data_IF_205011089604
#
_entry.id   IF_205011089604
#
_cell.length_a   1.000
_cell.length_b   1.000
_cell.length_c   1.000
_cell.angle_alpha   90.00
_cell.angle_beta   90.00
_cell.angle_gamma   90.00
#
_symmetry.space_group_name_H-M   'P 1'
#
loop_
_entity.id
_entity.type
_entity.pdbx_description
1 polymer ?
#
# COMPACT_ATOMS: atom_id res chain seq x y z
N UNK A 1 -26.22 14.53 28.50
CA UNK A 1 -24.95 14.05 27.92
C UNK A 1 -24.26 14.46 26.56
N UNK A 2 -22.80 14.65 27.19
CA UNK A 2 -21.66 15.01 25.96
C UNK A 2 -21.56 13.99 24.82
N UNK A 3 -22.29 13.67 23.48
CA UNK A 3 -21.88 12.82 22.64
C UNK A 3 -20.71 12.58 22.65
N UNK A 4 -19.77 11.43 23.05
CA UNK A 4 -18.32 11.57 23.00
C UNK A 4 -18.27 11.08 21.65
N UNK A 5 -17.40 12.01 20.76
CA UNK A 5 -17.00 11.68 19.30
C UNK A 5 -16.24 10.45 19.26
N UNK A 6 -16.22 9.89 18.16
CA UNK A 6 -15.48 8.58 18.20
C UNK A 6 -13.99 8.96 17.21
N UNK A 7 -12.84 8.42 18.16
CA UNK A 7 -12.19 8.53 17.18
C UNK A 7 -10.72 7.57 17.67
N UNK A 8 -9.49 7.55 16.90
CA UNK A 8 -8.72 6.88 17.09
C UNK A 8 -7.37 7.32 18.16
N UNK A 9 -7.26 6.17 19.24
CA UNK A 9 -5.86 6.60 19.87
C UNK A 9 -4.99 7.75 19.24
N UNK A 10 -4.40 7.64 18.37
CA UNK A 10 -3.26 7.66 17.44
C UNK A 10 -3.90 9.56 17.34
N UNK A 11 -4.82 9.48 17.23
CA UNK A 11 -5.69 10.85 16.69
C UNK A 11 -6.20 11.87 17.69
N UNK A 12 -5.84 11.02 18.77
CA UNK A 12 -5.78 12.03 20.30
C UNK A 12 -5.35 14.08 20.07
N UNK A 13 -6.11 14.80 19.92
CA UNK A 13 -6.23 16.16 19.84
C UNK A 13 -4.89 16.66 21.24
N UNK A 14 -5.09 15.55 22.17
CA UNK A 14 -4.50 15.94 23.39
C UNK A 14 -2.56 15.38 23.25
N UNK A 15 -3.14 14.33 22.87
CA UNK A 15 -1.69 13.52 22.66
C UNK A 15 -0.70 14.36 22.07
N UNK A 16 0.17 14.67 22.33
CA UNK A 16 1.35 15.26 21.44
C UNK A 16 1.98 14.22 20.90
N UNK A 17 2.27 13.01 21.24
CA UNK A 17 2.92 11.61 20.18
C UNK A 17 1.57 11.79 19.00
N UNK A 18 0.57 11.52 19.24
CA UNK A 18 -0.23 11.58 18.43
C UNK A 18 -0.69 12.81 17.27
N UNK A 19 -0.49 14.01 17.83
CA UNK A 19 -0.36 15.17 16.73
C UNK A 19 0.55 15.39 15.92
N UNK A 20 1.82 14.82 16.13
CA UNK A 20 3.18 14.35 15.77
C UNK A 20 2.59 13.13 14.74
N UNK A 21 2.28 12.17 14.94
CA UNK A 21 1.79 11.39 14.33
C UNK A 21 0.66 11.69 13.03
N UNK A 22 -0.06 12.48 13.24
CA UNK A 22 -1.15 12.94 12.52
C UNK A 22 -0.69 13.63 11.37
N UNK A 23 0.48 14.70 11.79
CA UNK A 23 1.13 15.61 10.54
C UNK A 23 1.79 14.89 9.96
N UNK A 24 2.82 14.18 10.73
CA UNK A 24 3.84 13.01 9.79
C UNK A 24 3.20 12.54 8.39
N UNK A 25 1.58 11.50 8.74
CA UNK A 25 1.12 11.07 8.19
C UNK A 25 0.52 11.78 6.45
N UNK A 26 -0.23 13.16 7.47
CA UNK A 26 -0.65 14.40 6.08
C UNK A 26 0.37 14.61 5.90
N UNK A 27 1.51 15.25 5.95
CA UNK A 27 2.51 15.68 5.18
C UNK A 27 2.68 14.45 4.30
N UNK A 28 3.17 13.28 4.31
CA UNK A 28 3.59 12.14 3.62
C UNK A 28 2.75 12.21 2.58
N UNK A 29 1.39 12.55 2.49
CA UNK A 29 0.09 11.96 1.95
C UNK A 29 0.76 13.23 0.90
N UNK A 30 0.29 14.30 1.41
CA UNK A 30 0.31 15.95 0.56
C UNK A 30 1.87 15.82 -0.55
N UNK A 31 2.90 15.34 0.23
CA UNK A 31 4.25 15.58 -0.52
C UNK A 31 4.11 14.40 -1.69
N UNK A 32 3.90 13.06 -1.42
CA UNK A 32 3.58 12.09 -2.56
C UNK A 32 2.26 12.00 -3.69
N UNK A 33 1.58 13.03 -3.23
CA UNK A 33 -0.09 13.18 -4.34
C UNK A 33 0.37 14.16 -5.21
N UNK A 34 1.47 15.25 -4.61
CA UNK A 34 1.60 16.40 -5.37
C UNK A 34 3.18 15.97 -6.55
N UNK A 35 3.59 15.06 -6.04
CA UNK A 35 4.92 14.64 -7.05
C UNK A 35 4.53 13.47 -7.73
N UNK A 36 3.56 13.20 -7.32
CA UNK A 36 2.41 12.00 -8.82
C UNK A 36 2.16 12.71 -9.91
N UNK A 37 2.69 12.64 -11.01
CA UNK A 37 2.20 13.51 -12.50
C UNK A 37 1.12 12.73 -13.16
N UNK A 38 0.13 14.23 -13.33
CA UNK A 38 -0.36 13.69 -14.08
C UNK A 38 -0.77 13.43 -15.60
N UNK A 39 -0.84 11.93 -15.99
CA UNK A 39 -0.61 11.37 -17.18
C UNK A 39 0.71 10.56 -17.03
N UNK A 40 0.67 9.53 -16.02
CA UNK A 40 2.08 8.88 -15.79
C UNK A 40 2.34 7.70 -17.11
N UNK A 41 1.29 7.64 -17.94
CA UNK A 41 1.48 7.02 -18.88
C UNK A 41 2.43 7.72 -20.24
N UNK A 42 2.76 8.47 -20.30
CA UNK A 42 3.21 9.71 -20.77
C UNK A 42 4.26 9.78 -20.62
N UNK A 43 5.27 9.33 -19.49
CA UNK A 43 6.32 9.54 -18.47
C UNK A 43 6.85 8.58 -18.32
N UNK A 44 8.50 8.62 -18.69
CA UNK A 44 8.94 7.25 -18.98
C UNK A 44 9.38 7.15 -17.31
N UNK A 45 8.54 5.66 -16.82
CA UNK A 45 9.06 5.93 -15.08
C UNK A 45 10.40 5.72 -14.66
N UNK A 46 11.37 4.94 -15.66
CA UNK A 46 12.40 4.77 -14.97
C UNK A 46 13.34 5.84 -15.20
N UNK A 47 12.58 7.28 -16.06
CA UNK A 47 13.73 8.18 -15.79
C UNK A 47 13.29 9.32 -14.79
N UNK A 48 11.88 9.30 -14.48
CA UNK A 48 10.94 9.70 -13.46
C UNK A 48 11.84 9.59 -11.88
N UNK A 49 11.42 8.10 -11.90
CA UNK A 49 11.94 7.52 -10.19
C UNK A 49 13.35 7.78 -10.47
N UNK A 50 14.54 7.83 -11.15
CA UNK A 50 15.98 8.39 -11.03
C UNK A 50 15.43 10.06 -10.57
N UNK A 51 15.49 10.97 -11.33
CA UNK A 51 15.02 12.07 -10.98
C UNK A 51 14.77 12.36 -9.60
N UNK A 52 13.68 11.30 -9.17
CA UNK A 52 13.14 11.71 -7.52
C UNK A 52 14.50 11.01 -6.73
N UNK A 53 15.20 9.83 -7.26
CA UNK A 53 15.83 8.98 -6.20
C UNK A 53 17.10 10.50 -5.99
N UNK A 54 17.85 11.08 -6.93
CA UNK A 54 18.69 12.31 -6.94
C UNK A 54 18.00 13.35 -6.40
N UNK A 55 16.85 13.70 -6.26
CA UNK A 55 16.24 14.85 -5.65
C UNK A 55 15.98 14.55 -3.89
N UNK A 56 15.36 13.04 -3.80
CA UNK A 56 15.24 13.14 -2.11
C UNK A 56 15.87 12.48 -1.58
N UNK A 57 17.19 11.87 -2.45
CA UNK A 57 17.99 10.68 -1.82
C UNK A 57 17.37 9.46 -1.18
N UNK A 58 16.27 8.91 -1.54
CA UNK A 58 15.70 8.13 -1.11
C UNK A 58 15.93 6.51 -1.79
N UNK A 59 15.95 5.33 -1.83
CA UNK A 59 16.20 4.71 -2.35
C UNK A 59 14.89 4.13 -3.77
N UNK A 60 15.44 3.43 -4.91
CA UNK A 60 14.45 3.68 -6.00
C UNK A 60 13.12 2.78 -5.56
N UNK A 61 13.24 1.56 -4.62
CA UNK A 61 12.38 0.79 -4.34
C UNK A 61 11.05 1.67 -3.20
N UNK A 62 11.84 2.33 -2.53
CA UNK A 62 10.96 3.25 -1.48
C UNK A 62 9.96 3.94 -2.08
N UNK A 63 10.67 4.94 -3.41
CA UNK A 63 9.90 5.88 -4.63
C UNK A 63 9.09 5.35 -5.35
N UNK A 64 9.38 3.84 -5.46
CA UNK A 64 8.34 3.43 -6.56
C UNK A 64 6.93 2.82 -5.59
N UNK A 65 7.31 2.17 -4.33
CA UNK A 65 6.12 2.08 -3.61
C UNK A 65 5.27 3.40 -2.94
N UNK A 66 5.47 4.72 -2.90
CA UNK A 66 5.36 5.75 -2.54
C UNK A 66 4.10 6.35 -3.60
N UNK A 67 5.10 6.13 -4.56
CA UNK A 67 4.15 6.87 -5.76
C UNK A 67 3.11 5.45 -6.53
N UNK A 68 2.83 4.25 -5.93
CA UNK A 68 1.93 3.32 -6.22
C UNK A 68 1.12 3.69 -5.13
N UNK A 69 1.09 4.06 -4.04
CA UNK A 69 0.43 4.22 -2.71
C UNK A 69 -0.45 5.34 -3.52
N UNK A 70 0.31 6.35 -3.90
CA UNK A 70 -0.10 8.32 -4.61
C UNK A 70 -1.04 7.24 -6.01
N UNK A 71 -0.83 6.94 -6.59
CA UNK A 71 -1.51 6.56 -7.67
C UNK A 71 -3.16 5.15 -7.08
N UNK A 72 -3.05 4.44 -6.30
CA UNK A 72 -4.17 3.75 -5.34
C UNK A 72 -4.93 4.89 -4.91
N UNK A 73 -4.58 6.09 -4.72
CA UNK A 73 -5.19 7.34 -3.97
C UNK A 73 -5.58 7.92 -5.10
N UNK A 74 -5.40 7.84 -5.72
CA UNK A 74 -5.71 9.01 -7.39
C UNK A 74 -7.19 7.81 -7.63
N UNK A 75 -6.85 6.57 -7.64
CA UNK A 75 -8.28 6.00 -7.95
C UNK A 75 -9.19 5.65 -7.22
N UNK A 76 -8.88 6.04 -6.22
CA UNK A 76 -9.64 6.02 -5.02
C UNK A 76 -9.83 7.14 -3.88
N UNK A 77 -10.89 8.40 -4.71
CA UNK A 77 -10.77 9.66 -4.20
C UNK A 77 -11.80 9.80 -2.78
N UNK A 78 -12.20 8.95 -2.54
CA UNK A 78 -12.78 9.21 -1.28
C UNK A 78 -11.96 9.23 0.23
N UNK A 79 -11.12 7.59 -0.28
CA UNK A 79 -10.05 7.18 0.51
C UNK A 79 -9.04 8.55 1.06
N UNK A 80 -8.86 8.74 -0.30
CA UNK A 80 -7.79 10.23 -0.64
C UNK A 80 -7.99 11.01 0.75
N UNK A 81 -9.66 11.09 0.71
CA UNK A 81 -10.03 12.76 1.14
C UNK A 81 -10.02 12.09 2.90
N UNK A 82 -10.57 11.09 2.64
CA UNK A 82 -10.37 10.43 4.19
C UNK A 82 -9.21 10.22 4.77
N UNK A 83 -7.90 10.25 3.83
CA UNK A 83 -6.79 9.76 4.77
C UNK A 83 -6.43 10.78 4.62
N UNK A 84 -6.42 11.99 4.47
CA UNK A 84 -6.36 13.56 4.65
C UNK A 84 -6.76 14.41 5.58
N UNK A 85 -8.27 14.04 5.51
CA UNK A 85 -9.35 14.42 6.89
C UNK A 85 -8.35 13.67 8.18
N UNK A 86 -8.66 12.61 8.14
CA UNK A 86 -8.82 12.01 9.35
C UNK A 86 -7.00 11.45 9.79
N UNK A 87 -6.37 11.52 9.03
CA UNK A 87 -4.51 11.54 9.23
C UNK A 87 -4.04 10.41 9.72
N UNK A 88 -4.72 9.52 10.48
CA UNK A 88 -4.83 8.28 10.75
C UNK A 88 -3.66 6.95 10.13
N UNK A 89 -3.72 7.40 8.87
CA UNK A 89 -3.17 6.25 7.78
C UNK A 89 -2.18 6.60 7.72
N UNK A 90 -0.67 5.76 8.39
CA UNK A 90 0.49 5.71 8.16
C UNK A 90 0.78 5.18 6.45
N UNK A 91 2.26 5.18 6.32
CA UNK A 91 2.69 5.01 5.02
C UNK A 91 2.61 3.04 4.97
N UNK A 92 2.46 2.42 6.34
CA UNK A 92 2.91 0.80 6.16
C UNK A 92 1.17 0.11 6.02
N UNK A 93 0.38 1.13 6.57
CA UNK A 93 -1.37 0.83 6.25
C UNK A 93 -1.57 1.22 4.97
N UNK A 94 -1.01 2.19 4.35
CA UNK A 94 -0.96 2.57 2.88
C UNK A 94 -0.79 1.81 1.81
N UNK A 95 0.56 1.47 2.20
CA UNK A 95 0.69 -0.01 1.60
C UNK A 95 -0.03 -1.33 1.40
N UNK A 96 -0.52 -1.40 2.81
CA UNK A 96 -1.26 -2.45 2.92
C UNK A 96 -2.84 -2.66 2.25
N UNK A 97 -2.99 -1.10 2.03
CA UNK A 97 -4.28 -1.11 1.14
C UNK A 97 -4.05 -1.21 -0.40
N UNK A 98 -2.74 -0.63 -0.40
CA UNK A 98 -2.81 -0.58 -2.02
C UNK A 98 -2.16 -1.96 -2.82
N UNK A 99 -1.58 -2.74 -1.88
CA UNK A 99 -1.39 -4.37 -2.22
C UNK A 99 -2.52 -4.98 -2.23
N UNK A 100 -3.51 -4.93 -1.32
CA UNK A 100 -4.49 -5.96 -1.49
C UNK A 100 -5.26 -5.31 -2.48
N UNK A 101 -5.87 -3.65 -2.94
CA UNK A 101 -6.58 -2.92 -4.13
C UNK A 101 -5.97 -3.43 -5.55
N UNK A 102 -4.69 -3.49 -5.66
CA UNK A 102 -3.96 -3.84 -7.04
C UNK A 102 -4.96 -4.72 -8.28
N UNK A 103 -5.40 -5.81 -7.62
CA UNK A 103 -5.92 -6.69 -8.66
C UNK A 103 -7.67 -6.14 -9.30
N UNK A 104 -7.90 -5.23 -8.45
CA UNK A 104 -9.24 -4.92 -8.71
C UNK A 104 -9.43 -3.55 -9.65
N UNK A 105 -10.94 -4.31 -10.81
CA UNK A 105 -11.04 -3.18 -11.96
C UNK A 105 -11.39 -2.19 -11.54
N UNK A 106 -10.96 -0.84 -11.94
CA UNK A 106 -11.61 0.19 -11.85
C UNK A 106 -13.39 0.50 -11.58
N UNK A 107 -13.80 0.00 -12.33
CA UNK A 107 -15.60 -0.02 -12.26
C UNK A 107 -16.04 -0.65 -10.84
N UNK A 108 -15.59 -1.10 -10.04
CA UNK A 108 -15.39 -2.16 -8.17
C UNK A 108 -15.02 -1.43 -7.46
N UNK A 109 -13.82 -0.64 -7.74
CA UNK A 109 -13.12 0.46 -6.93
C UNK A 109 -14.15 1.31 -5.78
N UNK A 110 -15.14 2.10 -6.34
CA UNK A 110 -16.15 2.85 -5.77
C UNK A 110 -16.74 2.19 -4.92
N UNK A 111 -16.66 0.66 -5.10
CA UNK A 111 -17.38 0.16 -3.74
C UNK A 111 -16.50 -0.96 -3.10
N UNK A 112 -15.48 -1.13 -3.70
CA UNK A 112 -14.73 -1.68 -2.31
C UNK A 112 -13.89 -0.39 -1.08
N UNK A 113 -13.80 0.82 -2.20
CA UNK A 113 -13.51 1.89 -1.40
C UNK A 113 -14.22 2.36 -0.40
N UNK A 114 -15.75 2.56 -0.38
CA UNK A 114 -17.21 2.44 0.92
C UNK A 114 -16.64 1.70 1.88
N UNK A 115 -16.61 0.20 1.35
CA UNK A 115 -16.28 -1.09 3.02
C UNK A 115 -14.93 -0.44 3.63
N UNK A 116 -13.67 -0.21 2.70
CA UNK A 116 -12.58 0.20 3.23
C UNK A 116 -12.99 1.18 4.23
N UNK A 117 -13.51 3.03 3.77
CA UNK A 117 -13.68 3.69 4.72
C UNK A 117 -14.41 3.05 5.98
N UNK A 118 -15.57 2.82 5.91
CA UNK A 118 -15.97 1.71 6.73
C UNK A 118 -15.54 1.09 7.86
N UNK A 119 -14.97 0.45 7.70
CA UNK A 119 -13.87 -0.21 7.95
C UNK A 119 -12.83 0.29 8.42
N UNK A 120 -12.33 1.33 8.10
CA UNK A 120 -11.59 1.99 8.97
C UNK A 120 -11.64 3.87 9.32
N UNK A 121 -13.35 3.58 9.99
CA UNK A 121 -13.94 4.70 10.32
C UNK A 121 -13.90 3.89 11.92
N UNK A 122 -13.44 5.04 13.04
CA UNK A 122 -14.17 4.71 14.26
C UNK A 122 -15.23 4.55 14.92
N UNK A 123 -15.49 3.88 15.50
CA UNK A 123 -16.83 3.47 16.34
C UNK A 123 -17.28 3.66 17.35
N UNK A 124 -15.91 4.00 18.43
CA UNK A 124 -15.94 4.33 19.63
C UNK A 124 -14.58 5.08 19.55
N UNK A 125 -14.90 6.23 21.30
CA UNK A 125 -13.60 7.55 21.30
C UNK A 125 -12.13 6.21 21.92
N UNK A 126 -11.27 6.73 21.51
CA UNK A 126 -10.02 5.78 22.21
C UNK A 126 -9.42 4.75 21.69
N UNK A 127 -10.64 4.05 20.44
CA UNK A 127 -10.13 2.95 19.71
C UNK A 127 -8.80 2.86 19.42
N UNK A 128 -8.30 1.49 19.19
CA UNK A 128 -6.82 1.59 18.82
C UNK A 128 -7.05 1.13 17.28
N UNK A 129 -6.33 1.52 16.45
CA UNK A 129 -6.18 1.44 14.85
C UNK A 129 -5.89 0.17 15.24
N UNK A 130 -6.71 -0.60 13.60
CA UNK A 130 -6.02 -1.82 13.17
C UNK A 130 -4.70 -1.98 12.81
N UNK A 131 -4.03 -3.06 12.79
CA UNK A 131 -2.20 -3.43 12.09
C UNK A 131 -2.90 -3.43 10.87
N UNK A 132 -1.50 -3.30 9.92
CA UNK A 132 -1.97 -3.53 8.74
C UNK A 132 -2.11 -4.41 8.11
N UNK A 133 -1.61 -5.51 8.71
CA UNK A 133 -2.06 -7.10 8.51
C UNK A 133 -3.28 -7.60 8.45
N UNK A 134 -4.18 -6.80 9.65
CA UNK A 134 -5.47 -7.05 9.70
C UNK A 134 -6.09 -6.41 8.86
N UNK A 135 -5.54 -4.56 8.21
CA UNK A 135 -6.75 -4.02 7.14
C UNK A 135 -6.09 -4.98 5.76
N UNK A 136 -5.08 -5.72 5.29
CA UNK A 136 -4.91 -6.40 4.33
C UNK A 136 -5.97 -8.06 4.50
N UNK A 137 -6.05 -8.28 5.69
CA UNK A 137 -6.95 -9.39 5.45
C UNK A 137 -8.34 -9.20 5.44
N UNK A 138 -8.59 -8.04 6.12
CA UNK A 138 -10.26 -7.48 6.27
C UNK A 138 -10.57 -6.65 4.17
N UNK A 139 -9.31 -6.24 3.76
CA UNK A 139 -9.70 -6.19 2.22
C UNK A 139 -9.59 -7.21 1.73
N UNK A 140 -9.16 -8.08 1.94
CA UNK A 140 -8.79 -9.51 0.62
C UNK A 140 -10.33 -10.00 0.91
N UNK A 141 -11.10 -10.42 2.46
CA UNK A 141 -12.43 -10.76 2.63
C UNK A 141 -13.64 -9.79 1.64
N UNK A 142 -13.22 -8.49 1.91
CA UNK A 142 -14.45 -7.50 0.97
C UNK A 142 -13.82 -7.95 -0.13
N UNK A 143 -12.80 -8.02 -0.83
CA UNK A 143 -13.02 -8.08 -2.61
C UNK A 143 -13.44 -9.23 -2.43
N UNK A 144 -13.29 -10.63 -2.05
CA UNK A 144 -13.85 -11.84 -2.34
C UNK A 144 -15.24 -11.76 -2.19
N UNK A 145 -15.99 -10.97 -1.62
CA UNK A 145 -17.24 -10.55 -1.87
C UNK A 145 -18.26 -9.89 -2.94
N UNK A 146 -16.97 -8.83 -3.21
CA UNK A 146 -17.48 -7.50 -4.70
C UNK A 146 -16.91 -8.60 -5.69
N UNK A 147 -16.11 -8.69 -5.81
CA UNK A 147 -14.91 -9.02 -6.97
C UNK A 147 -14.03 -10.33 -6.69
N UNK A 148 -15.02 -11.09 -6.83
CA UNK A 148 -14.52 -12.79 -6.20
C UNK A 148 -12.93 -12.92 -7.27
N UNK A 149 -13.40 -12.90 -8.97
CA UNK A 149 -12.11 -13.26 -10.14
C UNK A 149 -10.77 -12.46 -9.23
N UNK A 150 -10.81 -10.95 -8.94
CA UNK A 150 -9.68 -10.24 -8.18
C UNK A 150 -9.03 -11.07 -6.95
N UNK A 151 -10.00 -11.96 -6.44
CA UNK A 151 -9.43 -12.20 -5.23
C UNK A 151 -8.82 -13.46 -5.22
N UNK A 152 -8.94 -14.05 -6.70
CA UNK A 152 -8.24 -15.70 -7.49
C UNK A 152 -6.94 -15.14 -7.97
N UNK A 153 -6.94 -13.55 -8.40
CA UNK A 153 -5.73 -13.00 -9.58
C UNK A 153 -4.31 -12.73 -8.41
N UNK A 154 -5.21 -11.83 -7.25
CA UNK A 154 -4.37 -11.73 -6.15
C UNK A 154 -3.54 -12.88 -5.71
N UNK A 155 -4.24 -14.21 -5.43
CA UNK A 155 -3.78 -15.22 -4.89
C UNK A 155 -2.95 -15.59 -5.80
N UNK A 156 -3.10 -15.88 -7.69
CA UNK A 156 -1.90 -16.66 -8.14
C UNK A 156 -0.63 -15.32 -8.11
N UNK A 157 -1.04 -14.18 -8.51
CA UNK A 157 0.61 -12.75 -8.28
C UNK A 157 1.18 -12.87 -7.29
N UNK A 158 0.36 -13.52 -6.14
CA UNK A 158 1.35 -13.92 -4.96
C UNK A 158 2.37 -14.95 -4.65
N UNK A 159 1.34 -15.87 -5.77
CA UNK A 159 2.46 -17.04 -5.29
C UNK A 159 4.19 -17.24 -6.36
N UNK A 160 4.00 -15.98 -7.17
CA UNK A 160 4.84 -15.80 -8.42
C UNK A 160 5.36 -14.78 -8.17
N UNK A 161 7.11 -14.78 -7.20
CA UNK A 161 7.73 -13.23 -7.34
C UNK A 161 8.94 -13.53 -7.11
N UNK A 162 9.82 -12.70 -8.47
CA UNK A 162 10.89 -12.62 -8.59
C UNK A 162 11.62 -11.21 -7.74
N UNK A 163 12.70 -11.28 -7.38
CA UNK A 163 13.02 -9.99 -6.55
C UNK A 163 14.59 -10.24 -6.91
N UNK A 164 15.48 -9.58 -7.18
CA UNK A 164 16.72 -9.37 -7.57
C UNK A 164 17.58 -7.78 -6.22
N UNK A 165 18.03 -8.38 -5.36
CA UNK A 165 18.19 -7.24 -4.90
C UNK A 165 20.05 -6.78 -4.83
N UNK A 166 20.59 -6.45 -5.18
CA UNK A 166 22.41 -6.34 -5.85
C UNK A 166 23.12 -5.20 -3.81
N UNK A 167 24.11 -5.75 -3.59
CA UNK A 167 24.55 -5.21 -2.06
C UNK A 167 25.67 -4.47 -2.45
N UNK A 168 26.06 -4.11 -1.25
CA UNK A 168 27.22 -2.84 -2.13
C UNK A 168 28.38 -4.03 -1.82
N UNK A 169 28.66 -5.19 -1.23
CA UNK A 169 29.67 -6.16 -1.40
C UNK A 169 30.08 -6.86 -3.40
N UNK A 170 29.05 -6.31 -3.80
CA UNK A 170 29.00 -6.60 -5.03
C UNK A 170 28.29 -8.36 -5.35
N UNK A 171 27.68 -8.53 -3.91
CA UNK A 171 26.72 -9.64 -3.81
C UNK A 171 25.19 -9.66 -4.82
N UNK A 172 24.47 -10.23 -5.61
CA UNK A 172 23.23 -10.02 -5.84
C UNK A 172 22.41 -11.38 -5.48
N UNK A 173 21.08 -11.17 -5.18
CA UNK A 173 20.46 -11.94 -4.58
C UNK A 173 19.34 -12.01 -4.78
N UNK A 174 18.84 -12.90 -5.62
CA UNK A 174 17.86 -13.12 -6.25
C UNK A 174 17.15 -14.33 -5.44
N UNK A 175 15.55 -13.65 -5.48
CA UNK A 175 14.50 -14.22 -4.29
C UNK A 175 13.31 -14.99 -5.48
N UNK A 176 13.47 -15.79 -5.80
CA UNK A 176 12.08 -15.93 -6.53
C UNK A 176 11.12 -17.30 -5.74
N UNK A 177 9.43 -16.62 -5.67
CA UNK A 177 8.55 -17.61 -5.43
C UNK A 177 7.90 -18.42 -6.20
N UNK A 178 7.65 -19.76 -6.45
CA UNK A 178 7.69 -20.21 -7.53
C UNK A 178 5.84 -21.14 -6.88
N UNK A 179 5.02 -21.80 -7.73
CA UNK A 179 4.54 -22.86 -7.51
C UNK A 179 5.25 -23.93 -6.66
N UNK A 180 4.60 -24.75 -5.98
CA UNK A 180 5.35 -26.28 -5.30
C UNK A 180 6.04 -26.90 -6.78
N UNK A 181 5.13 -27.45 -7.82
CA UNK A 181 5.64 -27.83 -8.90
C UNK A 181 6.22 -27.43 -9.59
N UNK A 182 6.71 -26.04 -10.22
CA UNK A 182 7.27 -25.17 -10.57
C UNK A 182 8.56 -24.71 -10.07
N UNK A 183 8.61 -24.98 -8.82
CA UNK A 183 9.53 -24.44 -7.83
C UNK A 183 10.66 -25.67 -7.70
N UNK A 184 10.27 -27.25 -8.13
CA UNK A 184 10.71 -28.44 -7.79
C UNK A 184 11.75 -28.39 -9.34
N UNK A 185 11.30 -27.77 -10.22
CA UNK A 185 12.19 -27.80 -11.96
C UNK A 185 12.81 -27.03 -11.73
N UNK A 186 12.42 -25.37 -10.93
CA UNK A 186 13.43 -24.13 -11.18
C UNK A 186 14.63 -24.79 -10.46
N UNK A 187 14.55 -25.70 -8.92
CA UNK A 187 15.78 -25.99 -8.21
C UNK A 187 16.67 -26.73 -8.97
N UNK A 188 15.97 -28.06 -9.34
CA UNK A 188 16.78 -28.91 -10.05
C UNK A 188 17.54 -28.05 -11.12
N UNK A 189 17.24 -27.22 -11.90
CA UNK A 189 17.91 -26.78 -13.08
C UNK A 189 19.24 -25.84 -12.40
N UNK A 190 18.84 -25.15 -11.25
CA UNK A 190 19.92 -24.26 -10.58
C UNK A 190 20.61 -25.23 -9.97
N UNK A 191 20.42 -26.24 -9.44
CA UNK A 191 21.95 -27.02 -9.48
C UNK A 191 22.44 -27.64 -10.37
N UNK A 192 21.77 -27.85 -11.60
CA UNK A 192 22.39 -28.36 -12.59
C UNK A 192 23.70 -27.71 -13.06
N UNK A 193 23.54 -26.35 -12.92
CA UNK A 193 24.21 -25.03 -13.51
C UNK A 193 25.19 -24.34 -12.20
N UNK A 194 25.23 -25.31 -11.26
CA UNK A 194 26.21 -24.90 -9.67
C UNK A 194 27.18 -25.77 -9.91
#
# INVERSE_FOLDING_TARGET
MTETTAYYTCCDPADPCACMSMRTNYNFLCDWLALFPDGLEEVDEDSFIRCLVVGTGLGCGVIRTNLYIADQLKRMPRLCEFALTMRHLDRVRLVAIEHACVSVKDELLPLVEEEIIRLLTPTKPRQVLITARTITEKIKEIITQIDPPAAERSAYESEEQLDMSHQPDGISTLTCAFRADEGHEVHAILKSVA
#
